data_IF_768312851271
#
_entry.id   IF_768312851271
#
_cell.length_a   1.000
_cell.length_b   1.000
_cell.length_c   1.000
_cell.angle_alpha   90.00
_cell.angle_beta   90.00
_cell.angle_gamma   90.00
#
_symmetry.space_group_name_H-M   'P 1'
#
loop_
_entity.id
_entity.type
_entity.pdbx_description
1 polymer ?
#
# COMPACT_ATOMS: atom_id res chain seq x y z
N UNK A 1 21.27 4.22 -4.74
CA UNK A 1 20.77 3.82 -3.33
C UNK A 1 19.30 3.42 -3.30
N UNK A 2 19.16 2.47 -2.63
CA UNK A 2 17.57 1.79 -2.93
C UNK A 2 16.64 2.52 -1.55
N UNK A 3 15.70 2.95 -2.04
CA UNK A 3 14.55 3.27 -1.54
C UNK A 3 13.36 2.51 -1.85
N UNK A 4 12.60 2.89 -0.93
CA UNK A 4 11.13 1.93 -0.56
C UNK A 4 10.55 3.54 -1.07
N UNK A 5 8.88 3.00 -1.30
CA UNK A 5 7.87 3.88 -1.40
C UNK A 5 6.55 2.85 -1.24
N UNK A 6 5.87 3.44 -0.21
CA UNK A 6 4.84 2.42 0.52
C UNK A 6 3.74 3.58 0.05
N UNK A 7 2.67 2.94 -0.42
CA UNK A 7 1.31 3.38 -1.24
C UNK A 7 0.04 2.91 -0.49
N UNK A 8 -0.91 3.56 0.29
CA UNK A 8 -1.11 2.86 0.89
C UNK A 8 -3.08 3.58 0.76
N UNK A 9 -3.93 2.84 1.03
CA UNK A 9 -5.20 3.97 0.91
C UNK A 9 -5.73 4.52 2.43
N UNK A 10 -6.55 5.69 1.95
CA UNK A 10 -6.72 6.61 3.46
C UNK A 10 -7.50 5.96 3.80
N UNK A 11 -7.51 5.86 5.43
CA UNK A 11 -8.12 5.45 6.28
C UNK A 11 -9.83 4.97 6.30
N UNK A 12 -10.61 6.29 5.52
CA UNK A 12 -11.89 6.72 5.07
C UNK A 12 -12.38 5.78 3.57
N UNK A 13 -11.52 4.80 3.02
CA UNK A 13 -11.36 4.17 1.58
C UNK A 13 -11.20 3.09 1.93
N UNK A 14 -12.36 1.81 1.30
CA UNK A 14 -12.47 1.30 1.64
C UNK A 14 -11.50 -0.06 0.51
N UNK A 15 -11.07 -0.79 1.21
CA UNK A 15 -9.95 -1.80 0.85
C UNK A 15 -10.70 -2.93 0.58
N UNK A 16 -11.06 -3.13 -0.99
CA UNK A 16 -12.00 -4.45 -0.93
C UNK A 16 -11.31 -5.57 -1.09
N UNK A 17 -9.73 -5.49 -1.06
CA UNK A 17 -8.96 -6.67 -1.77
C UNK A 17 -8.45 -7.17 0.47
N UNK A 18 -8.03 -6.22 0.94
CA UNK A 18 -8.02 -6.23 2.55
C UNK A 18 -9.13 -7.20 3.21
N UNK A 19 -10.39 -6.53 2.76
CA UNK A 19 -11.40 -7.85 3.07
C UNK A 19 -12.01 -8.98 2.85
N UNK A 20 -11.37 -9.02 1.65
CA UNK A 20 -11.33 -10.18 1.13
C UNK A 20 -10.36 -11.29 1.03
N UNK A 21 -9.32 -10.70 1.55
CA UNK A 21 -8.12 -11.60 2.05
C UNK A 21 -8.60 -11.97 3.73
N UNK A 22 -8.86 -10.49 4.39
CA UNK A 22 -9.47 -11.15 6.04
C UNK A 22 -10.27 -12.22 6.45
N UNK A 23 -11.51 -12.34 4.77
CA UNK A 23 -12.22 -13.43 5.20
C UNK A 23 -11.84 -15.15 4.78
N UNK A 24 -10.78 -14.56 3.57
CA UNK A 24 -9.83 -15.94 3.40
C UNK A 24 -9.34 -16.45 4.43
N UNK A 25 -8.49 -15.44 5.75
CA UNK A 25 -8.00 -16.25 6.71
C UNK A 25 -8.72 -16.78 8.02
N UNK A 26 -9.68 -16.13 7.87
CA UNK A 26 -10.55 -16.87 8.88
C UNK A 26 -11.41 -18.31 8.40
N UNK A 27 -11.76 -18.25 7.22
CA UNK A 27 -12.51 -19.12 6.65
C UNK A 27 -11.55 -20.46 5.91
N UNK A 28 -10.15 -20.18 5.80
CA UNK A 28 -9.45 -20.93 5.53
C UNK A 28 -8.68 -21.32 6.31
N UNK A 29 -8.10 -20.84 7.25
CA UNK A 29 -7.28 -20.55 8.10
C UNK A 29 -7.65 -20.71 9.76
N UNK A 30 -8.62 -20.26 9.67
CA UNK A 30 -8.90 -20.32 11.45
C UNK A 30 -8.80 -19.36 12.40
N UNK A 31 -7.70 -18.46 11.49
CA UNK A 31 -7.18 -17.50 12.60
C UNK A 31 -8.28 -16.37 12.56
N UNK A 32 -8.82 -15.86 13.73
CA UNK A 32 -8.98 -14.70 14.10
C UNK A 32 -8.33 -13.36 13.79
N UNK A 33 -9.11 -12.48 12.42
CA UNK A 33 -7.71 -11.50 12.11
C UNK A 33 -8.62 -10.18 12.24
N UNK A 34 -8.98 -9.17 12.77
CA UNK A 34 -9.30 -7.99 12.91
C UNK A 34 -9.69 -7.39 11.58
N UNK A 35 -8.17 -6.52 11.62
CA UNK A 35 -8.38 -5.68 10.04
C UNK A 35 -7.29 -6.33 9.10
N UNK A 36 -7.32 -6.05 7.94
CA UNK A 36 -6.23 -6.54 6.87
C UNK A 36 -6.62 -4.93 6.10
N UNK A 37 -5.12 -4.83 5.89
CA UNK A 37 -4.62 -3.46 4.73
C UNK A 37 -3.98 -4.01 3.90
N UNK A 38 -4.11 -3.25 2.80
CA UNK A 38 -3.42 -3.50 1.32
C UNK A 38 -2.40 -2.54 1.05
N UNK A 39 -1.18 -2.92 0.76
CA UNK A 39 -0.14 -1.44 -0.02
C UNK A 39 0.50 -1.86 -1.44
N UNK A 40 0.72 -0.95 -1.94
CA UNK A 40 1.82 -1.15 -3.21
C UNK A 40 3.35 -0.88 -2.10
N UNK A 41 3.77 -1.77 -3.03
CA UNK A 41 5.57 -1.25 -2.22
C UNK A 41 6.51 -1.39 -3.47
N UNK A 42 6.92 -0.38 -3.83
CA UNK A 42 8.06 -0.11 -5.14
C UNK A 42 9.43 0.01 -4.31
N UNK A 43 9.96 -0.76 -5.06
CA UNK A 43 12.11 -0.46 -4.85
C UNK A 43 12.56 0.26 -5.95
N UNK A 44 13.04 2.04 -5.41
CA UNK A 44 14.02 2.00 -6.30
C UNK A 44 15.42 1.96 -6.03
N UNK A 45 16.28 1.67 -7.15
CA UNK A 45 17.61 1.74 -7.08
C UNK A 45 17.72 2.98 -7.73
N UNK A 46 18.05 4.04 -7.21
CA UNK A 46 18.53 5.10 -8.09
C UNK A 46 18.73 6.14 -7.32
N UNK A 47 19.76 7.23 -7.66
CA UNK A 47 20.32 8.11 -7.41
C UNK A 47 19.42 9.26 -7.07
N UNK A 48 18.67 9.31 -6.50
CA UNK A 48 17.56 10.01 -6.35
C UNK A 48 17.58 11.08 -4.93
N UNK A 49 17.17 12.28 -5.66
CA UNK A 49 17.15 13.25 -4.48
C UNK A 49 15.80 13.04 -3.24
N UNK A 50 15.43 13.68 -2.03
CA UNK A 50 14.41 13.50 -1.66
C UNK A 50 13.38 14.52 -1.83
N UNK A 51 13.56 15.46 -3.02
CA UNK A 51 12.61 16.45 -3.88
C UNK A 51 12.41 15.43 -4.86
N UNK A 52 12.47 14.55 -5.19
CA UNK A 52 12.62 13.87 -6.75
C UNK A 52 11.25 12.66 -6.27
N UNK A 53 11.63 11.84 -5.09
CA UNK A 53 11.05 10.92 -4.30
C UNK A 53 9.63 11.19 -3.22
N UNK A 54 9.65 12.44 -3.18
CA UNK A 54 8.21 12.77 -2.68
C UNK A 54 7.20 13.36 -4.04
N UNK A 55 8.08 13.94 -5.25
CA UNK A 55 7.47 13.94 -6.44
C UNK A 55 6.91 12.81 -6.79
N UNK A 56 7.76 12.08 -7.24
CA UNK A 56 7.16 10.55 -7.77
C UNK A 56 6.15 10.11 -6.68
N UNK A 57 6.09 9.75 -5.31
CA UNK A 57 5.22 9.57 -4.63
C UNK A 57 3.78 9.96 -4.83
N UNK A 58 4.01 11.61 -4.76
CA UNK A 58 2.40 12.71 -4.92
C UNK A 58 2.07 12.18 -6.41
N UNK A 59 2.68 12.17 -7.21
CA UNK A 59 2.48 12.39 -9.14
C UNK A 59 1.93 11.11 -9.40
N UNK A 60 3.33 10.35 -9.47
CA UNK A 60 3.50 9.13 -10.06
C UNK A 60 2.67 7.93 -9.30
N UNK A 61 3.20 7.86 -8.14
CA UNK A 61 2.92 6.25 -7.26
C UNK A 61 1.32 6.19 -6.40
N UNK A 62 1.15 7.43 -6.41
CA UNK A 62 -0.09 7.72 -5.49
C UNK A 62 -1.35 8.46 -6.77
N UNK A 63 -2.21 7.54 -6.81
CA UNK A 63 -3.40 7.97 -7.17
C UNK A 63 -4.30 8.83 -6.25
N UNK A 64 -4.40 10.47 -6.55
CA UNK A 64 -4.76 11.45 -5.23
C UNK A 64 -6.51 10.87 -5.41
N UNK A 65 -7.41 10.18 -5.77
CA UNK A 65 -8.33 9.96 -5.80
C UNK A 65 -8.81 9.44 -4.24
N UNK A 66 -7.63 8.54 -4.45
CA UNK A 66 -8.40 6.87 -4.08
C UNK A 66 -7.43 7.11 -2.67
#
# INVERSE_FOLDING_TARGET
MAYRIEVGFKEKIRDALGEKIKKRIIEDLNIPVSDVKTIDVYTIDADLSKEQLIFLCQNLFSDPVI
#
